data_IF_543472933446
#
_entry.id   IF_543472933446
#
_cell.length_a   1.000
_cell.length_b   1.000
_cell.length_c   1.000
_cell.angle_alpha   90.00
_cell.angle_beta   90.00
_cell.angle_gamma   90.00
#
_symmetry.space_group_name_H-M   'P 1'
#
loop_
_entity.id
_entity.type
_entity.pdbx_description
1 polymer ?
#
# COMPACT_ATOMS: atom_id res chain seq x y z
N UNK A 1 8.39 16.80 4.36
CA UNK A 1 7.04 15.39 3.87
C UNK A 1 6.89 14.25 5.26
N UNK A 2 6.14 14.27 5.74
CA UNK A 2 5.79 13.24 7.14
C UNK A 2 6.08 11.71 6.47
N UNK A 3 6.42 10.84 6.78
CA UNK A 3 6.87 9.90 5.75
C UNK A 3 5.73 8.60 6.41
N UNK A 4 5.28 9.11 7.75
CA UNK A 4 4.16 8.35 8.43
C UNK A 4 2.51 7.97 7.91
N UNK A 5 1.95 8.94 7.41
CA UNK A 5 1.29 9.06 5.91
C UNK A 5 1.13 8.73 4.95
N UNK A 6 1.40 7.45 4.50
CA UNK A 6 1.66 6.98 3.38
C UNK A 6 0.14 6.25 2.64
N UNK A 7 -0.12 6.19 1.38
CA UNK A 7 -0.54 6.29 0.87
C UNK A 7 -0.54 5.58 -0.47
N UNK A 8 -1.49 4.39 -1.03
CA UNK A 8 -1.14 4.01 -2.03
C UNK A 8 -2.36 4.09 -3.24
N UNK A 9 -1.69 3.95 -4.40
CA UNK A 9 -2.37 3.90 -5.60
C UNK A 9 -3.69 2.69 -5.80
N UNK A 10 -5.16 2.90 -5.98
CA UNK A 10 -5.55 1.80 -5.83
C UNK A 10 -5.80 1.24 -7.01
N UNK A 11 -4.81 1.74 -8.53
CA UNK A 11 -4.91 1.15 -9.37
C UNK A 11 -3.45 0.74 -9.32
N UNK A 12 -2.36 1.56 -9.56
CA UNK A 12 -0.87 0.87 -9.72
C UNK A 12 -0.29 0.28 -8.20
N UNK A 13 -0.98 0.42 -7.44
CA UNK A 13 -0.04 -0.38 -6.15
C UNK A 13 1.51 0.61 -6.05
N UNK A 14 1.60 2.01 -6.22
CA UNK A 14 2.61 2.57 -6.09
C UNK A 14 2.13 3.43 -4.41
N UNK A 15 3.10 3.76 -3.52
CA UNK A 15 2.98 4.12 -2.38
C UNK A 15 3.60 5.57 -3.03
N UNK A 16 2.82 6.62 -2.06
CA UNK A 16 3.07 8.06 -1.80
C UNK A 16 3.10 8.13 -0.63
N UNK A 17 3.23 9.51 -0.35
CA UNK A 17 2.72 9.99 0.59
C UNK A 17 1.58 11.00 0.69
N UNK A 18 0.97 11.63 2.08
CA UNK A 18 -0.86 11.86 2.04
C UNK A 18 -0.77 13.17 0.70
N UNK A 19 0.06 13.84 0.76
CA UNK A 19 0.09 15.23 0.63
C UNK A 19 0.46 15.07 -1.34
N UNK A 20 1.23 14.12 -1.62
CA UNK A 20 1.36 13.89 -2.87
C UNK A 20 0.05 13.18 -3.55
N UNK A 21 -0.71 12.24 -2.64
CA UNK A 21 -1.92 11.45 -2.97
C UNK A 21 -3.04 12.44 -3.47
N UNK A 22 -2.79 13.51 -2.30
CA UNK A 22 -3.94 14.47 -2.74
C UNK A 22 -4.23 15.76 -3.03
N UNK A 23 -2.34 16.45 -3.70
CA UNK A 23 -2.70 17.26 -4.81
C UNK A 23 -3.50 16.53 -6.07
N UNK A 24 -3.35 15.52 -6.55
CA UNK A 24 -3.61 14.68 -7.51
C UNK A 24 -4.99 14.24 -7.75
N UNK A 25 -5.23 13.16 -6.89
CA UNK A 25 -6.60 12.25 -6.62
C UNK A 25 -6.85 10.87 -7.59
N UNK A 26 -6.50 11.78 -8.92
CA UNK A 26 -7.04 10.72 -10.02
C UNK A 26 -5.58 10.38 -10.95
N UNK A 27 -4.53 10.84 -10.61
CA UNK A 27 -3.25 9.74 -11.49
C UNK A 27 -2.04 10.23 -10.45
N UNK A 28 -1.43 8.88 -10.35
CA UNK A 28 -0.48 8.46 -9.68
C UNK A 28 0.80 9.37 -10.09
N UNK A 29 1.54 9.66 -9.29
CA UNK A 29 2.73 10.42 -9.38
C UNK A 29 4.39 9.99 -9.79
N UNK A 30 3.80 8.49 -9.65
CA UNK A 30 4.97 7.50 -9.84
C UNK A 30 5.48 6.88 -10.97
N UNK A 31 4.19 6.73 -11.53
CA UNK A 31 3.95 6.38 -12.82
C UNK A 31 2.94 6.75 -13.91
N UNK A 32 2.57 8.14 -13.63
CA UNK A 32 1.62 9.11 -14.37
C UNK A 32 -0.13 7.77 -14.85
N UNK A 33 -0.02 6.62 -14.23
CA UNK A 33 -0.92 6.03 -14.87
C UNK A 33 -2.49 6.94 -14.20
N UNK A 34 -3.72 7.49 -14.71
CA UNK A 34 -4.74 7.66 -14.03
C UNK A 34 -5.33 6.57 -13.08
N UNK A 35 -5.74 6.88 -11.54
CA UNK A 35 -6.17 6.42 -10.90
C UNK A 35 -7.33 6.94 -10.30
N UNK A 36 -8.56 6.28 -9.63
CA UNK A 36 -9.81 6.59 -8.71
C UNK A 36 -9.62 7.14 -7.74
N UNK A 37 -8.35 6.87 -7.35
CA UNK A 37 -8.32 7.22 -5.77
C UNK A 37 -6.50 6.86 -5.19
N UNK A 38 -7.11 7.11 -4.14
CA UNK A 38 -5.81 6.28 -2.61
C UNK A 38 -5.91 6.06 -2.23
N UNK A 39 -6.00 4.81 -1.09
CA UNK A 39 -6.07 4.15 0.30
C UNK A 39 -4.88 4.70 1.01
N UNK A 40 -5.09 5.52 2.14
CA UNK A 40 -4.22 5.60 3.59
C UNK A 40 -3.83 4.38 4.24
N UNK A 41 -2.40 3.99 4.06
CA UNK A 41 -2.20 2.96 4.85
C UNK A 41 -2.34 2.95 6.55
N UNK A 42 -2.99 1.76 6.91
CA UNK A 42 -3.12 1.94 8.53
C UNK A 42 -1.91 1.18 8.94
N UNK A 43 -0.76 2.21 9.54
CA UNK A 43 0.43 1.97 10.09
C UNK A 43 0.44 2.27 11.46
N UNK A 44 1.45 1.67 12.27
CA UNK A 44 1.60 1.60 13.60
C UNK A 44 3.33 2.53 13.30
N UNK A 45 3.54 3.39 14.38
CA UNK A 45 4.41 3.99 14.42
C UNK A 45 5.68 3.14 15.09
N UNK A 46 5.27 2.21 15.96
CA UNK A 46 6.66 1.29 15.94
C UNK A 46 6.63 0.02 15.19
N UNK A 47 5.71 -0.37 14.36
CA UNK A 47 5.76 -1.37 13.35
C UNK A 47 5.27 -1.30 11.98
N UNK A 48 5.72 -0.31 11.69
CA UNK A 48 4.80 0.42 10.08
C UNK A 48 4.64 -1.13 8.98
N UNK A 49 5.93 -1.89 8.82
CA UNK A 49 5.67 -2.40 8.25
C UNK A 49 5.53 -4.13 8.15
N UNK A 50 5.47 -4.02 9.67
CA UNK A 50 5.15 -5.66 9.96
C UNK A 50 3.81 -6.35 9.85
N UNK A 51 3.80 -7.32 9.58
CA UNK A 51 2.75 -7.94 8.82
C UNK A 51 2.05 -8.57 10.09
N UNK A 52 0.80 -8.33 10.65
CA UNK A 52 0.19 -8.43 11.66
C UNK A 52 -0.45 -9.51 11.70
N UNK A 53 -0.27 -10.80 10.54
CA UNK A 53 -0.62 -12.12 10.71
C UNK A 53 0.08 -13.03 11.10
N UNK A 54 1.50 -12.68 10.07
CA UNK A 54 2.35 -13.99 10.58
C UNK A 54 3.64 -12.96 11.37
N UNK A 55 3.72 -11.94 12.03
CA UNK A 55 4.69 -11.05 12.69
C UNK A 55 5.83 -10.78 12.18
N UNK A 56 5.96 -11.33 10.54
CA UNK A 56 7.15 -11.09 9.99
C UNK A 56 7.41 -9.80 9.76
N UNK A 57 8.50 -8.66 10.55
CA UNK A 57 8.73 -7.59 10.79
C UNK A 57 9.21 -6.46 9.50
N UNK A 58 9.20 -6.99 8.55
CA UNK A 58 9.53 -6.58 6.89
C UNK A 58 9.80 -7.64 5.83
N UNK A 59 8.48 -7.80 5.58
CA UNK A 59 7.64 -8.90 4.61
C UNK A 59 8.58 -7.83 2.95
N UNK A 60 9.41 -8.70 1.86
CA UNK A 60 9.67 -8.27 0.96
C UNK A 60 8.52 -7.38 -0.07
N UNK A 61 7.44 -8.03 0.07
CA UNK A 61 5.84 -7.44 -0.74
C UNK A 61 5.30 -7.93 0.35
N UNK A 62 4.01 -6.50 0.15
CA UNK A 62 3.25 -6.10 1.17
C UNK A 62 1.85 -5.81 0.02
N UNK A 63 0.62 -6.22 0.84
CA UNK A 63 -0.65 -5.85 -0.09
C UNK A 63 -0.87 -5.21 1.00
N UNK A 64 -2.28 -4.43 0.38
CA UNK A 64 -3.05 -3.19 1.28
C UNK A 64 -4.71 -3.56 0.87
N UNK A 65 -5.35 -4.09 1.51
CA UNK A 65 -7.01 -3.46 1.32
C UNK A 65 -7.84 -2.23 1.38
N UNK A 66 -8.88 -2.30 0.47
CA UNK A 66 -9.65 -0.90 0.23
C UNK A 66 -9.13 -0.13 1.60
N UNK A 67 -9.63 -0.96 2.58
CA UNK A 67 -9.42 -0.50 4.55
C UNK A 67 -8.21 0.11 4.72
N UNK A 68 -7.33 0.15 4.33
CA UNK A 68 -5.77 0.74 4.56
C UNK A 68 -5.20 -0.65 5.38
N UNK A 69 -5.77 -1.46 6.05
CA UNK A 69 -5.04 -2.57 6.28
C UNK A 69 -4.21 -3.22 5.61
N UNK A 70 -2.93 -3.83 6.12
CA UNK A 70 -1.95 -4.15 5.37
C UNK A 70 -1.42 -5.59 5.66
N UNK A 71 -1.11 -6.67 4.88
CA UNK A 71 -0.33 -7.89 5.24
C UNK A 71 1.05 -7.89 3.77
N UNK A 72 1.33 -9.10 4.42
CA UNK A 72 2.94 -9.53 3.60
C UNK A 72 1.68 -10.59 2.57
N UNK A 73 2.50 -10.38 1.25
CA UNK A 73 1.99 -11.30 0.02
C UNK A 73 1.49 -12.65 0.09
N UNK A 74 2.34 -13.14 0.94
CA UNK A 74 2.27 -14.56 1.05
C UNK A 74 1.34 -14.91 2.03
N UNK A 75 0.84 -14.08 2.76
CA UNK A 75 -0.43 -14.31 3.71
C UNK A 75 -1.78 -13.62 3.16
N UNK A 76 -1.66 -12.97 1.80
CA UNK A 76 -2.83 -12.28 1.02
C UNK A 76 -3.36 -13.78 0.09
N UNK A 77 -2.01 -13.78 -0.26
CA UNK A 77 -2.30 -15.46 -1.45
C UNK A 77 -3.09 -16.59 -0.15
N UNK A 78 -2.58 -16.65 0.71
CA UNK A 78 -3.33 -18.03 1.50
C UNK A 78 -4.40 -17.56 1.81
N UNK A 79 -4.91 -16.60 2.24
CA UNK A 79 -6.13 -15.96 2.17
C UNK A 79 -7.38 -15.94 1.01
N UNK A 80 -6.57 -15.74 0.03
CA UNK A 80 -6.86 -15.74 -1.54
C UNK A 80 -7.45 -17.64 -1.66
N UNK A 81 -6.53 -18.07 -1.05
CA UNK A 81 -6.59 -19.30 -1.57
C UNK A 81 -7.82 -20.42 -1.22
N UNK A 82 -7.58 -20.18 0.47
CA UNK A 82 -8.94 -20.84 1.17
C UNK A 82 -10.36 -19.95 0.37
N UNK A 83 -10.40 -18.58 -0.20
CA UNK A 83 -11.38 -17.71 0.17
C UNK A 83 -11.51 -16.73 -1.51
N UNK A 84 -11.68 -17.75 -2.42
CA UNK A 84 -11.30 -16.93 -3.90
C UNK A 84 -12.23 -16.05 -3.72
N UNK A 85 -13.48 -16.72 -3.47
CA UNK A 85 -14.97 -15.49 -3.86
C UNK A 85 -14.83 -14.43 -2.67
N UNK A 86 -14.17 -14.55 -0.92
CA UNK A 86 -14.19 -13.74 -0.66
C UNK A 86 -13.10 -12.72 -0.55
N UNK A 87 -12.57 -11.51 -1.19
CA UNK A 87 -11.53 -10.56 -0.40
C UNK A 87 -12.05 -10.17 0.44
N UNK A 88 -12.27 -10.26 1.86
CA UNK A 88 -12.48 -9.70 3.05
C UNK A 88 -10.78 -9.47 3.79
N UNK A 89 -10.91 -7.98 4.11
CA UNK A 89 -10.15 -8.03 5.22
C UNK A 89 -9.98 -8.74 6.60
N UNK A 90 -9.49 -9.31 6.92
CA UNK A 90 -9.32 -10.01 8.25
C UNK A 90 -9.08 -8.98 9.73
N UNK A 91 -9.00 -7.62 9.38
CA UNK A 91 -8.83 -6.90 10.39
C UNK A 91 -10.21 -6.51 10.63
N UNK A 92 -11.11 -5.88 9.81
CA UNK A 92 -11.88 -5.15 9.38
C UNK A 92 -13.14 -5.84 8.91
N UNK A 93 -13.42 -6.72 8.47
CA UNK A 93 -14.12 -7.50 7.50
C UNK A 93 -14.93 -6.30 6.48
N UNK A 94 -13.63 -5.82 6.04
CA UNK A 94 -14.54 -4.74 4.77
C UNK A 94 -14.14 -5.81 3.73
N UNK A 95 -15.03 -5.61 2.56
CA UNK A 95 -14.68 -6.74 1.22
C UNK A 95 -14.21 -5.81 0.48
N UNK A 96 -12.70 -5.89 0.11
CA UNK A 96 -11.98 -5.71 -1.22
C UNK A 96 -10.79 -6.59 -1.29
N UNK A 97 -10.62 -6.86 -2.98
CA UNK A 97 -9.60 -7.17 -3.65
C UNK A 97 -8.44 -6.54 -2.82
N UNK A 98 -7.29 -7.04 -2.34
CA UNK A 98 -6.10 -6.79 -1.90
C UNK A 98 -5.12 -6.62 -2.82
N UNK A 99 -4.62 -5.35 -3.11
CA UNK A 99 -3.48 -4.81 -4.04
C UNK A 99 -2.63 -4.53 -3.79
N UNK A 100 -1.60 -5.24 -4.64
CA UNK A 100 -0.19 -5.43 -4.28
C UNK A 100 0.59 -4.13 -3.94
N UNK A 101 1.70 -3.44 -2.89
CA UNK A 101 2.33 -2.49 -2.99
C UNK A 101 3.63 -2.65 -3.81
N UNK A 102 3.58 -1.71 -4.55
CA UNK A 102 5.08 -1.35 -5.23
C UNK A 102 5.66 -0.48 -4.13
N UNK A 103 6.34 -0.81 -3.78
CA UNK A 103 7.56 -0.01 -2.44
C UNK A 103 8.80 0.15 -3.49
N UNK A 104 8.84 1.79 -3.37
CA UNK A 104 10.06 2.08 -4.08
C UNK A 104 11.39 0.98 -3.74
N UNK A 105 12.10 0.31 -4.34
CA UNK A 105 13.51 -0.41 -4.58
C UNK A 105 14.37 0.83 -4.56
N UNK A 106 15.49 1.13 -3.42
CA UNK A 106 15.92 2.11 -3.54
C UNK A 106 17.36 1.55 -4.17
N UNK A 107 16.96 1.14 -5.68
CA UNK A 107 18.30 0.73 -6.53
C UNK A 107 18.74 2.16 -7.27
N UNK A 108 19.99 2.83 -6.68
CA UNK A 108 20.61 3.37 -7.68
C UNK A 108 20.00 5.48 -7.30
N UNK A 109 20.49 5.46 -6.22
CA UNK A 109 20.31 7.15 -6.69
C UNK A 109 19.36 8.32 -6.96
N UNK A 110 18.14 7.56 -7.40
CA UNK A 110 17.36 8.21 -7.55
C UNK A 110 15.97 7.95 -7.33
N UNK A 111 15.64 8.35 -5.84
CA UNK A 111 14.17 8.02 -5.18
C UNK A 111 13.13 8.17 -6.84
N UNK A 112 12.08 7.84 -6.60
CA UNK A 112 10.83 8.21 -7.67
C UNK A 112 10.29 9.27 -6.27
N UNK A 113 11.17 10.51 -6.67
CA UNK A 113 11.39 11.38 -5.33
C UNK A 113 9.34 11.87 -5.99
N UNK A 114 8.92 12.34 -5.03
CA UNK A 114 7.56 12.63 -4.83
C UNK A 114 8.06 14.17 -5.17
N UNK A 115 7.47 14.80 -6.15
CA UNK A 115 8.10 15.84 -6.73
C UNK A 115 8.00 17.35 -5.39
N UNK A 116 7.36 16.81 -4.08
CA UNK A 116 7.54 17.97 -3.60
C UNK A 116 8.58 18.46 -3.10
N UNK A 117 10.10 18.25 -3.67
CA UNK A 117 11.30 19.21 -3.15
C UNK A 117 11.77 19.80 -4.17
N UNK A 118 11.32 20.57 -5.06
CA UNK A 118 11.50 21.81 -5.73
C UNK A 118 10.87 23.34 -5.40
#
# INVERSE_FOLDING_TARGET
ADPERRCVSITCGHVACHECAERTHVICQCCWAKTTGFVSLIEDEQRSRECRRCLTRAPLKRCVFRCGHTLCAACTLSIRKFHPELTICPFCQHGSTPIQMEEPTNISGVAPSCPANR
#
